data_IF_090543561263
#
_entry.id   IF_090543561263
#
_cell.length_a   1.000
_cell.length_b   1.000
_cell.length_c   1.000
_cell.angle_alpha   90.00
_cell.angle_beta   90.00
_cell.angle_gamma   90.00
#
_symmetry.space_group_name_H-M   'P 1'
#
loop_
_entity.id
_entity.type
_entity.pdbx_description
1 polymer ?
#
# COMPACT_ATOMS: atom_id res chain seq x y z
N UNK A 1 18.84 23.00 22.98
CA UNK A 1 18.24 22.55 21.88
C UNK A 1 16.94 22.74 21.61
N UNK A 2 16.00 23.90 21.29
CA UNK A 2 14.96 23.89 20.95
C UNK A 2 14.20 22.43 20.18
N UNK A 3 13.66 21.17 21.23
CA UNK A 3 12.32 20.59 20.31
C UNK A 3 11.22 21.35 20.03
N UNK A 4 11.58 21.72 18.66
CA UNK A 4 9.99 22.42 17.77
C UNK A 4 9.28 20.90 18.21
N UNK A 5 8.54 21.01 18.84
CA UNK A 5 7.45 20.27 18.54
C UNK A 5 6.02 20.82 17.73
N UNK A 6 6.61 20.54 16.54
CA UNK A 6 5.45 20.70 15.56
C UNK A 6 4.68 19.34 15.71
N UNK A 7 3.18 19.80 16.37
CA UNK A 7 2.27 18.20 15.66
C UNK A 7 2.41 18.55 14.10
N UNK A 8 2.75 17.54 13.82
CA UNK A 8 2.26 17.04 12.37
C UNK A 8 0.64 16.55 12.34
N UNK A 9 0.34 17.27 11.39
CA UNK A 9 -1.03 17.63 11.46
C UNK A 9 -1.19 16.42 10.15
N UNK A 10 -2.59 15.86 9.92
CA UNK A 10 -2.84 15.79 8.55
C UNK A 10 -2.47 16.32 7.42
N UNK A 11 -2.03 15.57 6.22
CA UNK A 11 -1.62 16.66 5.02
C UNK A 11 -0.49 17.70 5.02
N UNK A 12 0.65 17.06 5.94
CA UNK A 12 1.72 18.41 6.14
C UNK A 12 2.52 18.59 5.03
N UNK A 13 2.82 17.53 4.08
CA UNK A 13 3.74 17.79 2.83
C UNK A 13 3.11 17.20 1.55
N UNK A 14 1.41 17.25 2.22
CA UNK A 14 0.48 16.87 1.15
C UNK A 14 0.86 18.20 -0.07
N UNK A 15 0.19 17.95 -1.28
CA UNK A 15 0.63 18.68 -2.43
C UNK A 15 2.24 19.66 -2.65
N UNK A 16 3.32 19.45 -1.98
CA UNK A 16 4.51 19.22 -1.85
C UNK A 16 5.41 19.15 -3.44
N UNK A 17 4.52 19.49 -4.42
CA UNK A 17 4.42 18.83 -5.88
C UNK A 17 6.31 18.71 -6.63
N UNK A 18 6.66 19.91 -6.12
CA UNK A 18 8.16 20.31 -6.38
C UNK A 18 9.37 20.33 -5.18
N UNK A 19 8.75 19.26 -4.44
CA UNK A 19 9.48 19.00 -3.07
C UNK A 19 10.54 17.55 -3.96
N UNK A 20 11.91 17.59 -3.98
CA UNK A 20 12.87 16.81 -4.05
C UNK A 20 13.36 16.20 -3.41
N UNK A 21 13.88 16.52 -1.92
CA UNK A 21 14.28 16.10 -0.92
C UNK A 21 13.74 16.89 0.49
N UNK A 22 13.34 16.40 1.47
CA UNK A 22 13.32 16.51 3.00
C UNK A 22 13.47 15.95 4.23
N UNK A 23 14.29 16.72 4.93
CA UNK A 23 15.00 16.91 5.97
C UNK A 23 13.77 16.37 7.24
N UNK A 24 13.90 14.93 7.64
CA UNK A 24 12.88 14.72 8.77
C UNK A 24 13.44 14.33 10.08
N UNK A 25 14.89 14.33 10.12
CA UNK A 25 15.48 14.28 11.13
C UNK A 25 14.93 14.57 12.65
N UNK A 26 14.66 15.43 12.84
CA UNK A 26 13.77 16.23 13.81
C UNK A 26 12.96 16.24 14.37
N UNK A 27 12.24 15.40 13.48
CA UNK A 27 10.52 15.09 13.85
C UNK A 27 10.48 14.39 14.97
N UNK A 28 9.52 14.55 15.53
CA UNK A 28 8.92 13.51 16.85
C UNK A 28 7.59 13.05 16.60
N UNK A 29 7.51 11.95 16.07
CA UNK A 29 5.93 11.65 15.67
C UNK A 29 5.53 10.28 16.98
N UNK A 30 6.43 10.30 17.50
CA UNK A 30 5.84 9.10 18.93
C UNK A 30 4.53 9.48 19.81
N UNK A 31 3.55 10.55 18.83
CA UNK A 31 2.40 10.81 19.77
C UNK A 31 1.36 10.92 18.61
N UNK A 32 1.97 10.69 17.07
CA UNK A 32 1.17 11.03 15.85
C UNK A 32 -0.09 9.39 15.79
N UNK A 33 -1.06 9.83 15.78
CA UNK A 33 -2.25 9.21 15.76
C UNK A 33 -2.84 8.98 14.44
N UNK A 34 -2.40 9.62 13.34
CA UNK A 34 -2.57 9.74 11.31
C UNK A 34 -1.70 10.71 10.98
N UNK A 35 -1.71 9.74 10.08
CA UNK A 35 -0.50 10.08 8.91
C UNK A 35 -1.54 9.91 7.56
N UNK A 36 -2.51 10.10 7.86
CA UNK A 36 -3.48 10.59 6.69
C UNK A 36 -2.83 11.19 5.43
N UNK A 37 -2.61 11.20 4.42
CA UNK A 37 -1.99 11.53 3.23
C UNK A 37 -0.78 12.65 3.36
N UNK A 38 0.36 12.11 4.42
CA UNK A 38 1.20 13.00 4.67
C UNK A 38 2.01 13.05 3.65
N UNK A 39 2.07 12.40 2.81
CA UNK A 39 3.31 12.42 1.45
C UNK A 39 2.46 12.48 0.25
N UNK A 40 1.20 12.73 0.82
CA UNK A 40 0.52 12.58 -1.12
C UNK A 40 0.23 13.69 -1.58
N UNK A 41 0.71 13.28 -3.24
CA UNK A 41 0.63 14.52 -4.21
C UNK A 41 -1.09 14.62 -4.39
N UNK A 42 -1.03 15.48 -5.28
CA UNK A 42 -2.45 16.36 -5.49
C UNK A 42 -3.64 14.65 -5.82
N UNK A 43 -4.58 14.65 -5.13
CA UNK A 43 -5.83 14.09 -5.80
C UNK A 43 -7.08 14.97 -5.84
N UNK A 44 -7.48 14.97 -7.14
CA UNK A 44 -8.69 15.45 -7.28
C UNK A 44 -9.09 14.93 -8.63
N UNK A 45 -9.80 13.83 -8.80
CA UNK A 45 -10.37 13.19 -9.91
C UNK A 45 -10.06 13.05 -11.32
N UNK A 46 -8.99 14.24 -11.84
CA UNK A 46 -8.39 13.72 -12.95
C UNK A 46 -6.85 13.75 -13.01
N UNK A 47 -6.49 12.95 -13.75
CA UNK A 47 -4.45 13.07 -13.92
C UNK A 47 -3.93 13.90 -12.86
N UNK A 48 -3.64 13.22 -11.59
CA UNK A 48 -2.81 13.49 -10.60
C UNK A 48 -1.08 14.30 -11.22
N UNK A 49 -1.14 15.09 -10.34
CA UNK A 49 0.06 15.89 -10.69
C UNK A 49 1.23 14.84 -9.60
N UNK A 50 1.51 14.67 -10.58
CA UNK A 50 2.98 13.41 -9.54
C UNK A 50 3.92 14.51 -8.57
N UNK A 51 4.32 13.85 -7.24
CA UNK A 51 4.71 14.52 -6.18
C UNK A 51 6.51 14.30 -7.18
N UNK A 52 7.25 14.74 -7.30
CA UNK A 52 8.49 15.11 -7.30
C UNK A 52 9.75 13.80 -6.69
N UNK A 53 9.07 13.83 -5.45
CA UNK A 53 9.88 13.19 -4.30
C UNK A 53 10.55 11.93 -4.97
N UNK A 54 11.95 12.10 -4.72
CA UNK A 54 12.68 10.87 -5.14
C UNK A 54 13.16 9.62 -4.12
N UNK A 55 13.54 10.58 -3.22
CA UNK A 55 13.53 9.58 -1.98
C UNK A 55 13.21 10.55 -0.29
N UNK A 56 13.39 9.78 0.63
CA UNK A 56 12.52 9.83 2.18
C UNK A 56 12.93 9.55 3.12
N UNK A 57 13.45 9.54 4.14
CA UNK A 57 14.31 9.15 5.57
C UNK A 57 13.46 9.37 6.48
N UNK A 58 12.95 7.92 6.78
CA UNK A 58 11.47 8.20 7.38
C UNK A 58 12.30 7.08 9.31
N UNK A 59 13.48 6.73 9.20
CA UNK A 59 14.20 6.05 9.68
C UNK A 59 14.07 6.75 11.40
N UNK A 60 13.53 7.49 11.44
CA UNK A 60 13.10 8.48 12.75
C UNK A 60 11.55 8.61 12.88
N UNK A 61 10.67 7.69 12.56
CA UNK A 61 9.62 7.60 12.47
C UNK A 61 8.99 6.94 13.86
N UNK A 62 8.60 6.91 14.54
CA UNK A 62 7.60 6.08 15.57
C UNK A 62 5.96 6.26 15.22
N UNK A 63 5.62 4.62 14.32
CA UNK A 63 4.40 4.80 13.99
C UNK A 63 3.62 3.59 14.99
N UNK A 64 4.24 3.40 16.22
CA UNK A 64 3.27 2.45 17.12
C UNK A 64 1.68 2.99 17.65
N UNK A 65 1.52 4.55 17.79
CA UNK A 65 0.27 5.20 17.97
C UNK A 65 -0.39 4.90 16.88
N UNK A 66 0.01 5.31 15.34
CA UNK A 66 -0.73 5.26 14.35
C UNK A 66 -2.01 4.24 13.76
N UNK A 67 -3.29 5.32 13.83
CA UNK A 67 -4.07 4.08 13.57
C UNK A 67 -4.48 4.66 11.94
N UNK A 68 -3.92 5.60 11.50
CA UNK A 68 -4.61 5.81 10.02
C UNK A 68 -3.63 6.69 9.25
N UNK A 69 -3.06 5.43 7.81
CA UNK A 69 -2.65 5.55 7.20
C UNK A 69 -2.81 6.00 5.59
N UNK A 70 -4.26 6.09 5.41
CA UNK A 70 -4.68 6.29 4.37
C UNK A 70 -4.38 7.38 3.39
N UNK A 71 -3.96 6.80 2.26
CA UNK A 71 -3.53 7.89 1.11
C UNK A 71 -1.83 8.04 1.55
N UNK A 72 -1.18 7.68 2.47
CA UNK A 72 0.21 8.04 3.29
C UNK A 72 0.99 8.67 2.08
N UNK A 73 1.33 7.81 0.94
CA UNK A 73 2.29 7.90 0.14
C UNK A 73 1.26 8.19 -1.01
N UNK A 74 0.58 8.52 -1.69
CA UNK A 74 -0.19 7.93 -2.70
C UNK A 74 0.20 9.41 -3.92
N UNK A 75 0.11 9.20 -4.97
CA UNK A 75 0.88 9.80 -5.96
C UNK A 75 2.29 10.38 -5.95
N UNK A 76 3.17 9.56 -5.06
CA UNK A 76 4.53 9.51 -4.89
C UNK A 76 4.94 8.99 -5.85
N UNK A 77 5.43 9.38 -7.03
CA UNK A 77 5.89 8.61 -8.39
C UNK A 77 6.82 8.37 -9.07
N UNK A 78 7.63 9.23 -8.44
CA UNK A 78 9.20 9.16 -8.38
C UNK A 78 9.81 8.78 -7.31
N UNK A 79 8.94 8.16 -6.57
CA UNK A 79 10.06 7.27 -5.36
C UNK A 79 9.90 5.88 -5.90
N UNK A 80 11.03 5.50 -6.31
CA UNK A 80 11.82 3.84 -6.70
C UNK A 80 11.55 3.07 -5.49
N UNK A 81 12.12 3.74 -4.26
CA UNK A 81 12.56 2.78 -2.82
C UNK A 81 12.19 3.29 -2.42
N UNK A 82 11.37 2.46 -1.17
CA UNK A 82 10.67 3.47 0.46
C UNK A 82 11.28 2.16 1.30
N UNK A 83 11.77 2.81 2.76
CA UNK A 83 12.38 1.99 3.43
C UNK A 83 11.16 1.92 4.70
N UNK A 84 10.45 1.51 4.87
CA UNK A 84 9.48 0.98 6.02
C UNK A 84 9.94 0.15 6.77
N UNK A 85 10.89 -0.29 6.95
CA UNK A 85 11.37 -1.47 7.83
C UNK A 85 11.00 -1.31 9.61
N UNK A 86 11.04 -0.11 9.82
CA UNK A 86 11.02 0.29 11.20
C UNK A 86 9.26 0.84 11.23
N UNK A 87 8.14 0.82 10.51
CA UNK A 87 7.01 0.70 10.80
C UNK A 87 6.26 -0.37 11.76
N UNK A 88 5.32 0.10 12.50
CA UNK A 88 4.58 -0.78 13.26
C UNK A 88 2.90 -0.36 12.93
N UNK A 89 2.78 -1.21 12.61
CA UNK A 89 1.03 -1.56 11.68
C UNK A 89 0.14 -1.65 12.59
N UNK A 90 0.88 -2.81 13.85
CA UNK A 90 -0.39 -3.13 14.64
C UNK A 90 -1.42 -2.28 14.99
N UNK A 91 -1.53 -1.08 14.78
CA UNK A 91 -2.65 -0.43 15.33
C UNK A 91 -3.45 0.68 14.06
N UNK A 92 -2.75 0.23 13.10
CA UNK A 92 -3.51 1.03 12.08
C UNK A 92 -4.94 -0.13 11.78
N UNK A 93 -5.46 0.70 11.39
CA UNK A 93 -7.17 0.30 10.74
C UNK A 93 -7.29 0.71 9.31
N UNK A 94 -6.93 1.73 8.75
CA UNK A 94 -6.97 2.01 6.97
C UNK A 94 -5.45 1.78 7.11
N UNK A 95 -5.48 1.63 5.66
CA UNK A 95 -4.81 1.69 4.64
C UNK A 95 -5.11 1.78 3.07
N UNK A 96 -6.20 2.62 3.08
CA UNK A 96 -6.57 2.91 1.88
C UNK A 96 -5.79 3.98 0.94
N UNK A 97 -5.88 3.24 0.06
CA UNK A 97 -4.85 3.68 -1.52
C UNK A 97 -3.67 4.70 -0.82
N UNK A 98 -2.50 3.87 0.08
CA UNK A 98 -1.34 4.45 1.55
C UNK A 98 -0.28 4.05 -0.32
N UNK A 99 -0.34 3.57 -0.65
CA UNK A 99 0.55 3.57 -2.04
C UNK A 99 0.00 3.71 -3.67
N UNK A 100 -1.64 4.43 -3.57
CA UNK A 100 -1.94 4.21 -5.02
C UNK A 100 -0.91 5.57 -5.58
N UNK A 101 -0.91 5.60 -7.36
CA UNK A 101 0.00 5.84 -8.13
C UNK A 101 1.14 6.13 -7.98
N UNK A 102 1.74 4.87 -6.68
CA UNK A 102 3.19 5.26 -7.13
C UNK A 102 4.08 4.36 -8.04
N UNK A 103 4.06 5.08 -9.29
CA UNK A 103 4.24 4.28 -10.49
C UNK A 103 6.01 4.00 -10.69
N UNK A 104 6.67 4.53 -10.01
CA UNK A 104 8.10 4.22 -10.04
C UNK A 104 8.44 3.32 -9.05
N UNK A 105 7.99 2.79 -8.26
CA UNK A 105 8.11 1.58 -6.99
C UNK A 105 8.35 0.58 -7.89
N UNK A 106 9.51 0.03 -7.80
CA UNK A 106 9.97 -1.37 -8.55
C UNK A 106 9.85 -2.31 -7.33
N UNK A 107 9.87 -2.38 -5.94
CA UNK A 107 9.90 -2.84 -4.89
C UNK A 107 9.44 -2.51 -3.50
N UNK A 108 9.13 -3.17 -2.83
CA UNK A 108 8.36 -3.10 -1.41
C UNK A 108 8.71 -3.56 -0.27
N UNK A 109 9.27 -3.56 0.81
CA UNK A 109 9.69 -4.57 1.95
C UNK A 109 7.97 -4.10 2.85
N UNK A 110 7.32 -5.13 2.75
CA UNK A 110 6.61 -4.98 3.83
C UNK A 110 6.65 -5.92 5.15
N UNK A 111 7.52 -7.07 5.32
CA UNK A 111 7.70 -7.62 6.19
C UNK A 111 7.09 -7.58 7.69
N UNK A 112 7.48 -6.04 7.69
CA UNK A 112 7.32 -5.44 9.54
C UNK A 112 5.97 -5.21 9.28
N UNK A 113 4.50 -5.35 8.02
CA UNK A 113 3.41 -4.72 8.54
C UNK A 113 2.66 -5.90 9.21
N UNK A 114 1.85 -5.56 10.26
CA UNK A 114 0.98 -5.70 10.73
C UNK A 114 -0.74 -5.69 10.17
N UNK A 115 -1.62 -6.50 9.62
CA UNK A 115 -2.41 -5.65 8.81
C UNK A 115 -3.77 -6.13 9.77
N UNK A 116 -3.43 -7.17 11.13
CA UNK A 116 -5.01 -8.02 11.79
C UNK A 116 -6.07 -7.02 11.94
N UNK A 117 -5.76 -5.46 12.08
CA UNK A 117 -6.59 -4.50 12.83
C UNK A 117 -7.27 -3.48 11.49
N UNK A 118 -7.03 -3.72 10.03
CA UNK A 118 -7.18 -3.20 8.91
C UNK A 118 -8.11 -3.47 8.15
N UNK A 119 -9.28 -2.92 8.07
CA UNK A 119 -10.43 -2.95 7.31
C UNK A 119 -10.55 -2.53 6.28
N UNK A 120 -9.56 -1.50 5.67
CA UNK A 120 -9.44 -1.13 4.28
C UNK A 120 -8.25 -1.30 3.83
N UNK A 121 -8.53 -1.58 2.46
CA UNK A 121 -7.19 -1.62 2.02
C UNK A 121 -7.55 -1.55 0.23
N UNK A 122 -8.51 -0.68 0.10
CA UNK A 122 -8.89 -0.46 -1.27
C UNK A 122 -8.51 0.49 -1.91
N UNK A 123 -7.76 0.29 -2.90
CA UNK A 123 -6.67 0.97 -3.37
C UNK A 123 -5.20 0.94 -3.38
N UNK A 124 -4.95 0.21 -2.17
CA UNK A 124 -3.81 -0.14 -1.81
C UNK A 124 -2.81 0.50 -2.92
N UNK A 125 -2.32 -0.67 -3.53
CA UNK A 125 -1.34 -0.54 -4.95
C UNK A 125 -2.14 -0.08 -6.50
N UNK A 126 -3.17 0.84 -5.98
CA UNK A 126 -3.48 0.68 -7.75
C UNK A 126 -2.83 1.83 -8.61
N UNK A 127 -2.45 1.21 -9.85
CA UNK A 127 -1.39 1.64 -10.95
C UNK A 127 -0.14 2.22 -10.24
N UNK A 128 0.66 1.66 -9.48
CA UNK A 128 1.58 0.77 -9.33
C UNK A 128 2.58 0.19 -10.20
N UNK A 129 2.89 0.67 -11.58
CA UNK A 129 3.07 0.46 -13.12
C UNK A 129 4.04 -0.17 -12.75
N UNK A 130 5.42 -0.19 -11.92
CA UNK A 130 6.64 -0.61 -11.83
C UNK A 130 6.91 -1.90 -10.84
N UNK A 131 5.62 -2.04 -9.96
CA UNK A 131 6.27 -3.14 -9.10
C UNK A 131 6.12 -4.27 -10.02
N UNK A 132 7.64 -5.10 -9.54
CA UNK A 132 7.55 -6.57 -9.93
C UNK A 132 6.91 -7.69 -9.59
N UNK A 133 7.26 -7.60 -8.43
CA UNK A 133 7.66 -8.79 -6.86
C UNK A 133 6.64 -8.00 -5.81
N UNK A 134 5.42 -8.45 -4.56
CA UNK A 134 5.03 -7.76 -4.12
C UNK A 134 4.81 -9.19 -3.41
N UNK A 135 5.37 -9.38 -1.71
CA UNK A 135 4.96 -10.33 -0.49
C UNK A 135 4.54 -9.73 0.33
N UNK A 136 3.42 -10.08 0.56
CA UNK A 136 2.29 -9.66 1.19
C UNK A 136 1.94 -10.80 2.32
N UNK A 137 2.58 -11.75 2.34
CA UNK A 137 3.01 -13.32 3.20
C UNK A 137 2.63 -12.36 4.95
N UNK A 138 2.72 -11.71 4.93
CA UNK A 138 3.06 -10.87 6.76
C UNK A 138 1.26 -10.34 6.73
N UNK A 139 0.60 -10.35 5.65
CA UNK A 139 -0.68 -9.71 5.99
C UNK A 139 -1.71 -10.80 5.90
N UNK A 140 -2.39 -10.10 7.17
CA UNK A 140 -3.56 -11.45 7.93
C UNK A 140 -4.77 -10.07 7.16
N UNK A 141 -5.66 -10.49 6.48
CA UNK A 141 -6.95 -9.65 6.22
C UNK A 141 -8.17 -9.89 6.49
N UNK A 142 -8.45 -11.47 7.60
CA UNK A 142 -9.54 -11.63 7.99
C UNK A 142 -10.77 -10.45 8.53
N UNK A 143 -10.11 -8.95 8.69
CA UNK A 143 -11.04 -7.87 9.38
C UNK A 143 -11.44 -7.04 8.13
N UNK A 144 -10.46 -7.62 6.90
CA UNK A 144 -10.74 -6.38 5.78
C UNK A 144 -11.98 -6.83 4.97
N UNK A 145 -12.93 -5.58 5.04
CA UNK A 145 -14.32 -5.45 4.13
C UNK A 145 -13.87 -5.02 3.11
N UNK A 146 -13.39 -4.26 2.45
CA UNK A 146 -13.02 -3.40 1.39
C UNK A 146 -11.35 -3.64 0.71
N UNK A 147 -11.25 -4.34 -0.64
CA UNK A 147 -9.95 -4.39 -1.32
C UNK A 147 -10.35 -3.92 -2.60
N UNK A 148 -11.31 -3.31 -2.99
CA UNK A 148 -12.06 -2.69 -4.55
C UNK A 148 -10.36 -2.58 -4.92
N UNK A 149 -10.32 -2.46 -6.66
CA UNK A 149 -9.15 -1.84 -7.30
C UNK A 149 -7.75 -2.20 -6.39
N UNK A 150 -7.49 -3.33 -5.51
CA UNK A 150 -5.98 -3.12 -4.94
C UNK A 150 -5.18 -3.22 -5.91
N UNK A 151 -4.91 -4.25 -6.49
CA UNK A 151 -3.90 -4.35 -7.43
C UNK A 151 -4.09 -3.99 -9.39
N UNK A 152 -4.96 -3.57 -9.38
CA UNK A 152 -5.64 -2.53 -10.99
C UNK A 152 -4.63 -1.54 -11.25
N UNK A 153 -3.92 -1.69 -12.40
CA UNK A 153 -3.29 -1.44 -13.47
C UNK A 153 -1.46 -1.73 -12.67
N UNK A 154 -1.71 -2.50 -12.13
CA UNK A 154 -0.13 -3.07 -11.80
C UNK A 154 0.29 -4.22 -13.15
N UNK A 155 0.95 -3.20 -14.00
CA UNK A 155 0.94 -3.78 -15.40
C UNK A 155 2.30 -4.67 -15.41
N UNK A 156 3.21 -4.34 -14.46
CA UNK A 156 4.74 -5.25 -14.29
C UNK A 156 4.48 -6.31 -13.23
N UNK A 157 3.21 -6.61 -12.28
CA UNK A 157 3.61 -7.33 -11.46
C UNK A 157 3.12 -8.47 -11.24
N UNK A 158 4.35 -9.58 -11.73
CA UNK A 158 4.12 -10.84 -12.21
C UNK A 158 4.64 -12.37 -10.83
N UNK A 159 4.67 -11.34 -9.74
CA UNK A 159 4.77 -12.44 -8.37
C UNK A 159 4.01 -11.51 -7.22
N UNK A 160 2.97 -12.25 -6.76
CA UNK A 160 2.81 -11.89 -5.81
C UNK A 160 1.98 -13.04 -4.05
N UNK A 161 2.82 -12.72 -3.50
CA UNK A 161 2.70 -13.53 -2.61
C UNK A 161 1.60 -13.23 -1.09
N UNK A 162 0.39 -14.17 -1.07
CA UNK A 162 -0.91 -14.39 -0.02
C UNK A 162 -1.22 -14.99 0.59
N UNK A 163 0.14 -16.14 0.96
CA UNK A 163 -0.04 -17.25 1.70
C UNK A 163 -0.76 -17.10 2.83
N UNK A 164 -0.95 -15.92 3.84
CA UNK A 164 -1.79 -15.63 5.05
C UNK A 164 -2.65 -14.97 4.71
N UNK A 165 -3.34 -14.43 3.65
CA UNK A 165 -4.38 -13.95 3.52
C UNK A 165 -5.37 -14.62 3.36
N UNK A 166 -6.89 -13.60 3.88
CA UNK A 166 -7.92 -14.78 4.52
C UNK A 166 -9.35 -13.98 3.18
N UNK A 167 -9.74 -14.15 2.58
CA UNK A 167 -10.82 -13.40 1.79
C UNK A 167 -12.46 -13.58 2.06
N UNK A 168 -12.77 -13.05 2.90
CA UNK A 168 -14.31 -13.37 3.17
C UNK A 168 -15.31 -13.08 2.20
N UNK A 169 -16.45 -13.90 1.95
CA UNK A 169 -17.35 -13.60 1.01
C UNK A 169 -17.81 -12.14 0.98
N UNK A 170 -17.80 -11.54 1.81
CA UNK A 170 -18.55 -10.34 2.17
C UNK A 170 -17.74 -9.38 1.50
N UNK A 171 -16.20 -9.03 1.36
CA UNK A 171 -14.98 -8.47 1.15
C UNK A 171 -15.20 -7.98 -0.39
N UNK A 172 -15.60 -6.17 -0.26
CA UNK A 172 -15.45 -5.42 -1.33
C UNK A 172 -14.38 -5.90 -2.57
N UNK A 173 -14.61 -6.12 -3.58
CA UNK A 173 -13.04 -6.84 -4.30
C UNK A 173 -13.28 -6.37 -5.80
N UNK A 174 -14.57 -5.50 -6.26
CA UNK A 174 -14.45 -5.11 -7.47
C UNK A 174 -12.98 -4.78 -8.13
N UNK A 175 -12.85 -4.91 -9.36
CA UNK A 175 -11.75 -4.66 -10.33
C UNK A 175 -10.92 -4.71 -9.71
N UNK A 176 -9.79 -5.57 -9.13
CA UNK A 176 -9.35 -6.24 -8.19
C UNK A 176 -7.60 -6.01 -9.15
N UNK A 177 -8.31 -6.82 -9.85
CA UNK A 177 -6.84 -6.54 -11.11
C UNK A 177 -6.70 -6.11 -13.00
N UNK A 178 -8.24 -5.20 -12.60
CA UNK A 178 -8.20 -4.93 -14.19
C UNK A 178 -7.54 -3.79 -14.78
N UNK A 179 -7.13 -4.04 -15.68
CA UNK A 179 -6.08 -3.74 -16.36
C UNK A 179 -4.39 -3.86 -15.86
N UNK A 180 -4.43 -5.20 -15.48
CA UNK A 180 -3.05 -5.76 -14.85
C UNK A 180 -2.60 -6.76 -15.91
N UNK A 181 -1.11 -7.30 -15.54
CA UNK A 181 -0.56 -7.92 -16.59
C UNK A 181 -1.53 -9.92 -16.03
N UNK A 182 -1.18 -10.33 -17.84
CA UNK A 182 -1.77 -11.51 -17.79
C UNK A 182 -0.19 -12.53 -17.54
N UNK A 183 -0.46 -13.63 -16.79
CA UNK A 183 0.27 -14.79 -16.51
C UNK A 183 1.11 -14.29 -15.15
N UNK A 184 0.54 -13.44 -14.47
CA UNK A 184 0.94 -13.00 -12.79
C UNK A 184 1.13 -14.96 -12.06
N UNK A 185 2.05 -14.86 -11.50
CA UNK A 185 2.04 -16.26 -10.54
C UNK A 185 1.38 -15.22 -9.01
N UNK A 186 0.70 -15.96 -8.28
CA UNK A 186 0.13 -15.86 -6.78
C UNK A 186 0.17 -17.13 -5.96
N UNK A 187 0.35 -16.68 -4.93
CA UNK A 187 0.15 -18.12 -3.71
C UNK A 187 -0.39 -17.43 -2.64
N UNK A 188 -1.34 -18.47 -2.39
CA UNK A 188 -2.44 -18.69 -1.69
C UNK A 188 -2.50 -19.09 -0.44
N UNK A 189 -3.50 -19.20 0.30
CA UNK A 189 -2.91 -19.91 1.90
C UNK A 189 -4.02 -21.56 1.41
N UNK A 190 -5.20 -21.19 0.98
CA UNK A 190 -5.66 -22.36 0.49
C UNK A 190 -7.02 -22.39 -0.53
N UNK A 191 -7.51 -23.66 -0.93
CA UNK A 191 -8.51 -23.17 -1.83
C UNK A 191 -9.74 -22.24 -2.28
N UNK A 192 -10.06 -21.61 -1.04
CA UNK A 192 -11.17 -21.00 -0.93
C UNK A 192 -10.57 -19.46 -1.48
N UNK A 193 -9.54 -19.13 -0.59
CA UNK A 193 -8.60 -18.03 -1.29
C UNK A 193 -8.39 -17.89 -2.57
N UNK A 194 -7.64 -19.55 -3.53
CA UNK A 194 -7.83 -19.65 -4.73
C UNK A 194 -9.02 -19.64 -5.43
N UNK A 195 -9.86 -19.77 -5.24
CA UNK A 195 -11.39 -19.85 -5.55
C UNK A 195 -11.28 -18.44 -5.68
N UNK A 196 -10.90 -18.05 -5.07
CA UNK A 196 -11.46 -16.07 -4.74
C UNK A 196 -10.89 -15.36 -5.65
N UNK A 197 -9.37 -15.56 -5.65
CA UNK A 197 -8.34 -14.80 -6.43
C UNK A 197 -8.38 -15.58 -7.99
N UNK A 198 -9.01 -16.44 -8.49
CA UNK A 198 -9.30 -17.20 -10.02
C UNK A 198 -10.25 -16.32 -10.31
N UNK A 199 -11.85 -16.22 -9.84
CA UNK A 199 -12.89 -15.73 -9.86
C UNK A 199 -12.45 -13.96 -10.26
N UNK A 200 -11.64 -13.56 -9.32
CA UNK A 200 -10.96 -11.59 -9.71
C UNK A 200 -10.24 -11.74 -11.23
N UNK A 201 -9.25 -12.32 -11.47
CA UNK A 201 -8.54 -12.59 -12.41
C UNK A 201 -9.36 -13.04 -13.28
N UNK A 202 -10.42 -13.93 -13.80
CA UNK A 202 -11.13 -14.30 -14.66
C UNK A 202 -12.73 -12.76 -15.08
N UNK A 203 -12.81 -12.07 -13.82
CA UNK A 203 -14.12 -10.88 -14.27
C UNK A 203 -12.58 -9.55 -14.17
N UNK A 204 -11.54 -9.58 -14.98
CA UNK A 204 -10.61 -8.65 -14.87
C UNK A 204 -9.84 -9.32 -16.58
N UNK A 205 -10.44 -10.58 -16.62
CA UNK A 205 -9.99 -10.99 -18.15
C UNK A 205 -8.86 -11.28 -18.47
N UNK A 206 -8.28 -11.34 -17.15
CA UNK A 206 -6.43 -11.97 -17.71
C UNK A 206 -5.96 -13.15 -17.08
N UNK A 207 -5.23 -13.73 -17.27
CA UNK A 207 -4.86 -15.24 -16.45
C UNK A 207 -3.71 -14.98 -15.87
N UNK A 208 -3.62 -15.89 -14.90
CA UNK A 208 -2.86 -16.38 -13.60
C UNK A 208 -2.61 -17.60 -13.09
N UNK A 209 -1.43 -17.82 -12.46
CA UNK A 209 -1.35 -19.20 -11.95
C UNK A 209 -1.11 -19.04 -10.50
N UNK A 210 -2.02 -19.64 -9.81
CA UNK A 210 -2.54 -19.70 -8.52
C UNK A 210 -2.70 -20.54 -7.94
N UNK A 211 -1.60 -20.57 -7.11
CA UNK A 211 -0.77 -21.99 -6.32
C UNK A 211 -1.20 -21.73 -5.08
N UNK A 212 -1.62 -22.55 -4.23
CA UNK A 212 -1.89 -22.99 -2.75
C UNK A 212 -0.81 -23.46 -2.29
N UNK A 213 -0.49 -22.58 -0.87
CA UNK A 213 1.02 -22.55 -0.50
C UNK A 213 0.79 -24.10 0.58
N UNK A 214 2.29 -24.99 0.35
CA UNK A 214 2.11 -26.41 1.33
C UNK A 214 3.34 -26.31 1.69
N UNK A 215 3.10 -26.05 3.26
CA UNK A 215 4.08 -26.02 4.01
C UNK A 215 5.38 -27.07 4.22
#
# INVERSE_FOLDING_TARGET
MYKYYIYIYNYFFYNCSLLISLDLSSFDTSSVTNMASMFAGESTTDWHVPMSLKSINLSNFDTSKVTNMTFMFSSCSNLTSLDLSNFDTSNVTSMYSMFLNCRGLTSLDLSSFSTSNVTDMANMFYNCRSLTNLDLSSFNTSNVTEMANMFSICVALTNLNLRNATFLPTVSSYKMFEYSTSGINIIVKDVESQTFINNRLSNAGITGNVTIYVP
#
